data_IF_934849745350
#
_entry.id   IF_934849745350
#
_cell.length_a   1.000
_cell.length_b   1.000
_cell.length_c   1.000
_cell.angle_alpha   90.00
_cell.angle_beta   90.00
_cell.angle_gamma   90.00
#
_symmetry.space_group_name_H-M   'P 1'
#
loop_
_entity.id
_entity.type
_entity.pdbx_description
1 polymer ?
#
# COMPACT_ATOMS: atom_id res chain seq x y z
N UNK A 1 -2.30 -12.19 10.64
CA UNK A 1 -2.01 -11.00 9.76
C UNK A 1 -2.29 -9.62 10.35
N UNK A 2 -1.33 -8.74 10.71
CA UNK A 2 -1.34 -7.35 11.17
C UNK A 2 -1.65 -6.79 10.05
N UNK A 3 -2.47 -6.06 10.88
CA UNK A 3 -3.44 -4.90 9.73
C UNK A 3 -3.01 -3.10 10.07
N UNK A 4 -2.52 -2.68 8.87
CA UNK A 4 -1.67 -1.46 9.40
C UNK A 4 -2.73 -0.16 8.62
N UNK A 5 -3.36 0.64 9.46
CA UNK A 5 -3.89 1.80 8.57
C UNK A 5 -2.74 2.09 8.25
N UNK A 6 -3.10 3.17 6.56
CA UNK A 6 -2.61 3.84 5.60
C UNK A 6 -3.22 4.74 5.59
N UNK A 7 -2.98 6.41 5.06
CA UNK A 7 -3.32 7.24 4.39
C UNK A 7 -2.77 7.19 3.02
N UNK A 8 -3.75 6.67 2.14
CA UNK A 8 -4.20 6.38 0.71
C UNK A 8 -4.53 8.05 -0.03
N UNK A 9 -3.49 9.25 -0.75
CA UNK A 9 -4.10 10.13 -1.48
C UNK A 9 -3.74 10.15 -2.34
N UNK A 10 -4.66 10.73 -3.38
CA UNK A 10 -4.76 11.02 -4.94
C UNK A 10 -3.59 12.32 -4.48
N UNK A 11 -2.37 12.00 -5.47
CA UNK A 11 -1.40 13.04 -5.81
C UNK A 11 -1.70 13.39 -7.22
N UNK A 12 -2.10 14.78 -7.61
CA UNK A 12 -1.73 15.59 -8.91
C UNK A 12 -0.42 16.28 -9.37
N UNK A 13 0.09 15.38 -9.82
CA UNK A 13 1.99 16.14 -10.21
C UNK A 13 1.71 16.40 -11.42
N UNK A 14 0.10 17.28 -11.94
CA UNK A 14 -0.11 18.29 -13.02
C UNK A 14 0.51 17.57 -14.48
N UNK A 15 1.07 16.30 -14.57
CA UNK A 15 1.41 15.91 -16.20
C UNK A 15 0.68 14.46 -15.58
N UNK A 16 0.60 13.91 -14.50
CA UNK A 16 0.47 12.65 -14.46
C UNK A 16 -0.27 12.76 -12.37
N UNK A 17 -1.33 12.12 -12.46
CA UNK A 17 -2.00 11.66 -11.22
C UNK A 17 -1.76 10.24 -10.70
N UNK A 18 -1.57 10.01 -9.54
CA UNK A 18 -1.49 8.72 -8.94
C UNK A 18 -1.74 8.57 -7.78
N UNK A 19 -2.50 7.43 -7.45
CA UNK A 19 -2.52 7.07 -5.49
C UNK A 19 -1.46 7.17 -5.12
N UNK A 20 -1.27 8.15 -3.64
CA UNK A 20 0.34 7.13 -2.91
C UNK A 20 -0.07 6.69 -1.23
N UNK A 21 0.81 6.51 -1.31
CA UNK A 21 0.83 6.16 0.38
C UNK A 21 1.58 6.96 0.78
N UNK A 22 0.91 8.01 1.96
CA UNK A 22 1.17 9.30 2.32
C UNK A 22 2.29 9.03 4.12
N UNK A 23 1.35 7.83 4.61
CA UNK A 23 2.00 7.50 6.13
C UNK A 23 2.34 5.92 6.07
N UNK A 24 3.01 5.31 7.17
CA UNK A 24 3.24 4.06 7.56
C UNK A 24 3.91 3.40 6.73
N UNK A 25 4.52 3.81 5.35
CA UNK A 25 5.37 3.19 4.70
C UNK A 25 6.42 2.40 5.14
N UNK A 26 7.26 3.12 5.79
CA UNK A 26 8.51 2.13 6.59
C UNK A 26 8.08 1.20 7.29
N UNK A 27 7.15 1.00 7.85
CA UNK A 27 5.95 0.40 8.59
C UNK A 27 5.70 -0.94 8.01
N UNK A 28 4.90 -0.96 6.76
CA UNK A 28 5.14 -1.96 5.77
C UNK A 28 5.90 -2.61 5.62
N UNK A 29 6.84 -1.87 5.42
CA UNK A 29 8.72 -2.84 5.01
C UNK A 29 8.80 -3.38 5.76
N UNK A 30 9.16 -2.71 6.94
CA UNK A 30 9.49 -3.71 8.38
C UNK A 30 8.52 -5.14 8.35
N UNK A 31 7.20 -5.07 8.82
CA UNK A 31 6.27 -5.51 9.15
C UNK A 31 5.97 -6.86 7.95
N UNK A 32 6.32 -6.36 6.43
CA UNK A 32 6.59 -7.53 5.78
C UNK A 32 7.56 -8.01 5.07
N UNK A 33 8.84 -7.51 5.87
CA UNK A 33 9.95 -8.01 5.71
C UNK A 33 10.46 -7.83 4.07
N UNK A 34 10.53 -6.89 3.55
CA UNK A 34 10.37 -6.22 2.12
C UNK A 34 12.23 -5.75 1.67
N UNK A 35 12.90 -5.77 0.98
CA UNK A 35 13.78 -5.60 0.73
C UNK A 35 14.07 -5.09 -0.98
N UNK A 36 14.87 -4.65 -1.09
CA UNK A 36 15.04 -3.66 -2.62
C UNK A 36 15.06 -5.09 -3.11
N UNK A 37 14.81 -4.60 -4.67
CA UNK A 37 14.35 -5.93 -5.47
C UNK A 37 13.29 -7.01 -5.55
N UNK A 38 12.63 -6.70 -4.07
CA UNK A 38 11.35 -7.71 -3.80
C UNK A 38 10.33 -7.26 -4.92
N UNK A 39 9.57 -8.31 -5.62
CA UNK A 39 8.48 -8.11 -6.14
C UNK A 39 7.12 -8.77 -5.09
N UNK A 40 6.96 -7.53 -5.40
CA UNK A 40 5.03 -7.64 -4.42
C UNK A 40 4.09 -7.32 -5.30
N UNK A 41 3.03 -8.36 -5.05
CA UNK A 41 1.66 -8.29 -5.55
C UNK A 41 0.80 -7.73 -4.61
N UNK A 42 -0.02 -6.55 -5.35
CA UNK A 42 -1.05 -5.39 -4.56
C UNK A 42 -2.40 -5.91 -5.13
N UNK A 43 -3.28 -6.45 -3.75
CA UNK A 43 -4.38 -7.08 -4.29
C UNK A 43 -5.40 -5.63 -3.61
N UNK A 44 -6.40 -5.15 -4.33
CA UNK A 44 -7.33 -4.21 -4.04
C UNK A 44 -8.65 -5.14 -3.68
N UNK A 45 -9.46 -4.68 -2.47
CA UNK A 45 -10.44 -5.37 -2.48
C UNK A 45 -11.73 -4.51 -1.60
N UNK A 46 -12.47 -4.95 -1.19
CA UNK A 46 -14.02 -3.82 -0.19
C UNK A 46 -14.51 -4.42 0.49
N UNK A 47 -14.51 -4.52 1.67
CA UNK A 47 -15.44 -5.37 3.07
C UNK A 47 -16.59 -4.23 3.50
N UNK A 48 -17.51 -4.87 3.07
CA UNK A 48 -18.73 -3.59 4.22
C UNK A 48 -18.52 -2.06 3.19
N UNK A 49 -17.99 -2.03 1.90
CA UNK A 49 -17.52 -0.93 1.08
C UNK A 49 -16.79 0.04 1.19
N UNK A 50 -15.72 -0.33 2.64
CA UNK A 50 -14.28 -0.21 2.79
C UNK A 50 -13.14 -0.76 1.79
N UNK A 51 -12.18 -0.04 1.36
CA UNK A 51 -10.76 -0.37 0.71
C UNK A 51 -10.26 -0.55 1.49
N UNK A 52 -9.81 -2.02 1.09
CA UNK A 52 -8.44 -3.02 2.11
C UNK A 52 -7.64 -3.05 0.69
N UNK A 53 -6.08 -3.22 1.35
CA UNK A 53 -5.50 -3.92 0.20
C UNK A 53 -4.77 -5.34 0.69
N UNK A 54 -4.84 -6.25 0.08
CA UNK A 54 -3.61 -7.15 0.40
C UNK A 54 -2.37 -7.21 -0.14
N UNK A 55 -1.62 -7.20 0.59
CA UNK A 55 0.01 -7.48 -0.35
C UNK A 55 0.77 -8.45 -0.01
N UNK A 56 1.64 -8.63 -1.06
CA UNK A 56 1.82 -10.53 -0.70
C UNK A 56 3.47 -9.98 -1.32
N UNK A 57 4.47 -10.77 -0.86
CA UNK A 57 5.58 -11.06 -1.14
C UNK A 57 5.69 -12.17 -2.29
N UNK A 58 6.51 -12.01 -3.42
CA UNK A 58 6.57 -13.61 -4.06
C UNK A 58 7.92 -13.96 -3.78
#
# INVERSE_FOLDING_TARGET
MEETEINFKWWDMRKNSMYVITTSWNSIVKNNRLKVEDVVQLWSFRVNSTLYFALQKL
#
